data_IF_600031949119
#
_entry.id   IF_600031949119
#
_cell.length_a   1.000
_cell.length_b   1.000
_cell.length_c   1.000
_cell.angle_alpha   90.00
_cell.angle_beta   90.00
_cell.angle_gamma   90.00
#
_symmetry.space_group_name_H-M   'P 1'
#
loop_
_entity.id
_entity.type
_entity.pdbx_description
1 polymer ?
#
# COMPACT_ATOMS: atom_id res chain seq x y z
N UNK A 1 -24.29 21.78 -4.55
CA UNK A 1 -23.17 21.27 -5.04
C UNK A 1 -22.44 19.75 -5.22
N UNK A 2 -22.25 19.73 -6.41
CA UNK A 2 -21.54 17.97 -6.71
C UNK A 2 -20.33 17.89 -6.08
N UNK A 3 -19.82 17.32 -5.36
CA UNK A 3 -18.20 17.42 -4.78
C UNK A 3 -17.68 16.74 -6.01
N UNK A 4 -16.96 17.25 -6.61
CA UNK A 4 -16.42 16.20 -7.65
C UNK A 4 -14.85 16.37 -7.20
N UNK A 5 -14.52 15.87 -5.95
CA UNK A 5 -13.88 15.32 -5.17
C UNK A 5 -13.90 13.77 -4.91
N UNK A 6 -15.10 13.71 -4.91
CA UNK A 6 -15.93 12.42 -4.21
C UNK A 6 -15.33 11.25 -4.91
N UNK A 7 -15.40 11.22 -6.47
CA UNK A 7 -14.85 10.17 -7.36
C UNK A 7 -13.86 10.23 -7.42
N UNK A 8 -12.57 10.76 -6.51
CA UNK A 8 -11.41 10.70 -6.44
C UNK A 8 -10.74 10.20 -5.35
N UNK A 9 -11.50 10.62 -4.54
CA UNK A 9 -11.11 9.74 -2.62
C UNK A 9 -11.26 8.05 -3.17
N UNK A 10 -12.88 8.35 -3.54
CA UNK A 10 -13.51 6.45 -4.29
C UNK A 10 -12.29 5.86 -4.77
N UNK A 11 -11.93 6.28 -6.04
CA UNK A 11 -10.91 5.73 -6.52
C UNK A 11 -9.15 5.54 -5.74
N UNK A 12 -9.05 7.00 -5.17
CA UNK A 12 -7.71 6.35 -4.05
C UNK A 12 -8.57 5.35 -2.96
N UNK A 13 -9.37 5.10 -2.59
CA UNK A 13 -9.73 4.44 -1.63
C UNK A 13 -9.99 2.51 -2.35
N UNK A 14 -9.97 2.70 -3.27
CA UNK A 14 -9.58 1.38 -4.74
C UNK A 14 -8.29 1.42 -4.53
N UNK A 15 -7.27 2.07 -5.03
CA UNK A 15 -6.03 2.03 -5.38
C UNK A 15 -5.20 1.55 -4.01
N UNK A 16 -5.86 2.00 -2.93
CA UNK A 16 -5.22 1.35 -1.04
C UNK A 16 -6.03 0.22 -1.12
N UNK A 17 -7.08 -0.23 -1.34
CA UNK A 17 -7.06 -2.15 -1.20
C UNK A 17 -6.57 -2.88 -2.23
N UNK A 18 -6.43 -2.47 -3.88
CA UNK A 18 -5.84 -3.36 -4.36
C UNK A 18 -4.34 -3.42 -4.68
N UNK A 19 -3.88 -2.00 -4.48
CA UNK A 19 -2.15 -2.02 -4.44
C UNK A 19 -1.56 -2.24 -2.91
N UNK A 20 -2.22 -1.62 -1.69
CA UNK A 20 -1.47 -2.05 -0.48
C UNK A 20 -2.07 -2.58 0.09
N UNK A 21 -3.57 -3.10 0.46
CA UNK A 21 -3.84 -4.41 1.62
C UNK A 21 -4.32 -5.28 0.91
N UNK A 22 -4.25 -5.49 -0.64
CA UNK A 22 -4.73 -7.16 -0.85
C UNK A 22 -3.54 -7.44 -0.74
N UNK A 23 -2.32 -7.16 -0.95
CA UNK A 23 -0.68 -7.68 -1.98
C UNK A 23 -0.52 -7.97 -0.46
N UNK A 24 -0.08 -6.83 0.60
CA UNK A 24 0.20 -6.67 1.82
C UNK A 24 -0.20 -8.68 3.07
N UNK A 25 -1.64 -8.29 2.16
CA UNK A 25 -2.56 -9.57 3.46
C UNK A 25 -2.23 -10.96 2.23
N UNK A 26 -2.19 -10.81 1.14
CA UNK A 26 -2.37 -12.11 0.37
C UNK A 26 -0.40 -12.82 0.94
N UNK A 27 0.82 -11.82 0.53
CA UNK A 27 1.90 -12.17 1.08
C UNK A 27 1.72 -12.49 2.78
N UNK A 28 1.28 -11.99 3.72
CA UNK A 28 0.82 -12.73 4.91
C UNK A 28 0.02 -13.74 4.99
N UNK A 29 -0.77 -14.06 4.36
CA UNK A 29 -1.80 -15.52 4.26
C UNK A 29 -0.33 -16.87 3.59
N UNK A 30 -0.04 -16.26 2.83
CA UNK A 30 0.77 -17.28 2.02
C UNK A 30 2.54 -17.46 3.25
N UNK A 31 2.97 -16.24 3.82
CA UNK A 31 4.10 -17.02 4.69
C UNK A 31 3.84 -17.26 6.33
N UNK A 32 1.89 -17.48 6.26
CA UNK A 32 1.19 -18.09 7.69
C UNK A 32 0.42 -19.44 7.30
N UNK A 33 0.75 -20.11 5.91
CA UNK A 33 0.40 -21.12 5.32
C UNK A 33 0.75 -22.39 6.10
N UNK A 34 0.49 -23.57 6.69
CA UNK A 34 1.53 -24.43 7.38
C UNK A 34 2.07 -25.06 6.25
N UNK A 35 3.52 -25.19 6.23
CA UNK A 35 4.59 -25.84 5.43
C UNK A 35 5.38 -24.16 5.07
N UNK A 36 4.87 -23.49 5.47
CA UNK A 36 6.05 -22.39 5.01
C UNK A 36 6.89 -22.38 5.49
N UNK A 37 8.19 -21.74 4.40
CA UNK A 37 9.14 -21.74 5.40
C UNK A 37 9.53 -20.72 6.32
N UNK A 38 10.39 -19.99 7.28
CA UNK A 38 10.41 -19.39 8.15
C UNK A 38 11.18 -18.16 7.63
N UNK A 39 11.30 -18.00 6.28
CA UNK A 39 11.89 -16.83 5.55
C UNK A 39 10.84 -16.29 5.06
N UNK A 40 9.59 -16.75 4.74
CA UNK A 40 8.04 -16.28 3.75
C UNK A 40 7.78 -15.37 4.72
N UNK A 41 7.97 -15.07 5.99
CA UNK A 41 7.51 -13.64 6.84
C UNK A 41 8.75 -12.18 6.00
N UNK A 42 9.53 -12.29 5.50
CA UNK A 42 10.55 -11.48 5.41
C UNK A 42 10.17 -10.26 4.28
N UNK A 43 9.30 -10.94 3.35
CA UNK A 43 8.89 -9.85 2.40
C UNK A 43 7.96 -9.38 2.83
N UNK A 44 6.99 -9.68 4.02
CA UNK A 44 5.82 -9.06 4.70
C UNK A 44 6.64 -7.70 5.58
N UNK A 45 7.43 -8.55 6.35
CA UNK A 45 8.35 -7.65 7.79
C UNK A 45 8.37 -6.03 7.26
N UNK A 46 9.31 -6.33 5.91
CA UNK A 46 10.14 -5.01 4.88
C UNK A 46 9.22 -4.65 4.11
N UNK A 47 8.17 -4.99 3.39
CA UNK A 47 7.31 -4.10 2.43
C UNK A 47 6.12 -3.94 3.12
N UNK A 48 5.61 -5.00 4.14
CA UNK A 48 4.28 -4.22 4.78
C UNK A 48 4.16 -2.79 5.84
N UNK A 49 5.01 -2.52 6.51
CA UNK A 49 5.54 -1.19 6.69
C UNK A 49 5.36 -0.28 5.62
N UNK A 50 6.34 -0.46 4.36
CA UNK A 50 6.25 0.44 3.64
C UNK A 50 4.77 0.96 3.10
N UNK A 51 4.38 -0.19 2.62
CA UNK A 51 2.63 0.14 2.53
C UNK A 51 1.75 0.47 3.08
N UNK A 52 2.04 0.26 4.44
CA UNK A 52 1.26 0.95 5.76
C UNK A 52 1.62 2.96 5.94
N UNK A 53 2.82 2.91 5.76
CA UNK A 53 3.15 4.34 5.44
C UNK A 53 2.91 5.18 4.65
N UNK A 54 2.59 4.56 3.04
CA UNK A 54 1.66 5.39 2.31
C UNK A 54 0.51 4.83 2.14
N UNK A 55 0.15 4.23 2.38
CA UNK A 55 -1.69 4.40 3.16
C UNK A 55 -2.03 5.48 3.82
N UNK A 56 -1.02 6.03 4.95
CA UNK A 56 -1.27 7.26 5.56
C UNK A 56 -1.13 8.08 5.14
N UNK A 57 -0.40 8.09 4.07
CA UNK A 57 -0.26 9.61 3.24
C UNK A 57 -1.49 9.83 2.44
N UNK A 58 -2.02 8.57 1.69
CA UNK A 58 -2.96 8.64 0.68
C UNK A 58 -4.10 9.07 1.65
N UNK A 59 -4.18 8.37 2.91
CA UNK A 59 -5.89 8.80 3.73
C UNK A 59 -5.82 9.78 4.18
N UNK A 60 -4.24 10.76 4.16
CA UNK A 60 -4.15 11.82 4.91
C UNK A 60 -4.42 13.14 4.12
N UNK A 61 -3.60 12.52 2.69
CA UNK A 61 -4.53 13.31 1.32
C UNK A 61 -5.44 13.57 1.03
N UNK A 62 -6.51 12.74 1.39
CA UNK A 62 -7.86 12.87 1.30
C UNK A 62 -8.60 13.90 1.72
N UNK A 63 -7.69 14.29 3.12
CA UNK A 63 -8.48 15.14 4.39
C UNK A 63 -8.03 16.76 4.59
N UNK A 64 -6.77 16.49 3.51
CA UNK A 64 -6.59 17.77 3.36
C UNK A 64 -7.64 18.81 3.04
N UNK A 65 -7.16 19.90 3.15
CA UNK A 65 -7.97 21.66 2.34
C UNK A 65 -7.48 21.86 1.40
N UNK A 66 -5.96 21.84 1.37
CA UNK A 66 -5.11 22.10 1.00
C UNK A 66 -4.97 21.70 -0.43
N UNK A 67 -5.52 22.11 -2.09
CA UNK A 67 -4.96 21.26 -2.78
C UNK A 67 -3.34 20.47 -2.99
N UNK A 68 -2.38 21.73 -2.87
CA UNK A 68 -1.19 21.01 -2.85
C UNK A 68 -0.55 20.42 -2.14
N UNK A 69 -1.02 20.36 -0.95
CA UNK A 69 -0.70 19.30 -0.20
C UNK A 69 -1.20 18.31 -0.58
N UNK A 70 -2.33 17.79 -0.38
CA UNK A 70 -3.24 16.78 -1.10
C UNK A 70 -2.85 16.01 -1.92
N UNK A 71 -1.89 16.70 -3.25
CA UNK A 71 -1.70 16.17 -4.47
C UNK A 71 0.00 15.57 -3.90
N UNK A 72 0.34 16.61 -3.55
CA UNK A 72 1.80 15.92 -2.38
C UNK A 72 1.95 14.67 -2.03
N UNK A 73 1.09 14.84 -0.75
CA UNK A 73 0.76 13.35 -0.36
C UNK A 73 0.07 12.20 -0.97
N UNK A 74 -0.79 12.44 -1.83
CA UNK A 74 -0.90 11.56 -2.78
C UNK A 74 -0.07 10.68 -3.65
N UNK A 75 1.20 11.76 -4.14
CA UNK A 75 2.21 11.01 -5.08
C UNK A 75 3.30 10.25 -3.93
N UNK A 76 3.26 10.94 -2.75
CA UNK A 76 4.70 10.31 -2.01
C UNK A 76 3.64 9.08 -1.46
N UNK A 77 2.56 9.29 -1.07
CA UNK A 77 1.71 7.74 -1.04
C UNK A 77 1.70 6.58 -1.85
N UNK A 78 1.32 7.04 -2.94
CA UNK A 78 1.26 6.38 -4.09
C UNK A 78 2.58 5.92 -4.66
N UNK A 79 3.57 6.02 -4.27
CA UNK A 79 5.42 5.94 -4.50
C UNK A 79 5.79 5.13 -3.23
N UNK A 80 5.29 5.42 -2.68
CA UNK A 80 5.61 4.23 -0.91
C UNK A 80 4.79 2.96 -1.52
N UNK A 81 3.39 2.81 -1.54
CA UNK A 81 2.94 1.79 -1.90
C UNK A 81 3.35 1.01 -2.88
N UNK A 82 4.03 1.30 -4.42
CA UNK A 82 4.25 0.73 -5.22
C UNK A 82 5.86 0.54 -4.93
N UNK A 83 6.66 1.34 -4.17
CA UNK A 83 7.78 0.48 -3.61
C UNK A 83 7.74 -0.51 -2.53
N UNK A 84 6.68 -0.64 -1.66
CA UNK A 84 6.46 -1.49 -0.85
C UNK A 84 5.95 -2.79 -1.37
N UNK A 85 5.05 -2.93 -2.36
CA UNK A 85 4.48 -3.88 -3.47
C UNK A 85 6.08 -4.45 -4.38
N UNK A 86 6.82 -3.52 -5.02
CA UNK A 86 8.62 -3.84 -5.46
C UNK A 86 9.32 -4.91 -4.42
N UNK A 87 8.77 -4.11 -2.70
CA UNK A 87 9.91 -5.24 -1.66
C UNK A 87 8.97 -6.32 -1.63
N UNK A 88 7.75 -6.42 -1.29
CA UNK A 88 6.94 -7.84 -1.65
C UNK A 88 7.56 -9.05 -2.38
N UNK A 89 7.31 -8.52 -3.90
CA UNK A 89 7.42 -9.29 -4.62
C UNK A 89 8.86 -9.55 -4.98
N UNK A 90 9.93 -8.89 -4.94
CA UNK A 90 11.37 -8.86 -5.18
C UNK A 90 11.62 -9.30 -4.05
N UNK A 91 11.61 -9.56 -2.79
CA UNK A 91 12.00 -10.29 -1.80
C UNK A 91 11.52 -11.96 -2.07
N UNK A 92 10.54 -11.72 -2.07
CA UNK A 92 9.42 -13.20 -2.02
C UNK A 92 10.50 -14.04 -3.67
N UNK A 93 10.56 -13.68 -4.90
CA UNK A 93 11.28 -13.91 -5.32
C UNK A 93 13.14 -14.01 -5.68
N UNK A 94 13.31 -13.89 -4.45
CA UNK A 94 14.92 -13.98 -4.08
C UNK A 94 15.11 -14.43 -3.33
N UNK A 95 13.87 -15.36 -2.44
CA UNK A 95 14.45 -16.07 -1.38
C UNK A 95 13.45 -17.31 -1.50
N UNK A 96 12.44 -17.49 -2.77
CA UNK A 96 11.71 -18.75 -3.58
C UNK A 96 12.71 -18.98 -4.26
#
# INVERSE_FOLDING_TARGET
>A
MIDATRQLRWYSGLGLLFLAFIPVLSFTLLATDPGAADNELIPVFIGGPVNLAGAAFVIRSMTSREPAASSRMLAIGGALILLGDVLLIGIRAAIT
#
